data_IF_030010624427
#
_entry.id   IF_030010624427
#
_cell.length_a   1.000
_cell.length_b   1.000
_cell.length_c   1.000
_cell.angle_alpha   90.00
_cell.angle_beta   90.00
_cell.angle_gamma   90.00
#
_symmetry.space_group_name_H-M   'P 1'
#
loop_
_entity.id
_entity.type
_entity.pdbx_description
1 polymer ?
#
# COMPACT_ATOMS: atom_id res chain seq x y z
N UNK A 1 1.26 2.85 -13.76
CA UNK A 1 0.54 2.00 -13.18
C UNK A 1 -0.01 3.12 -12.14
N UNK A 2 -1.69 2.33 -12.37
CA UNK A 2 -2.24 3.39 -11.07
C UNK A 2 -2.94 2.00 -9.93
N UNK A 3 -2.67 2.92 -8.68
CA UNK A 3 -2.70 2.21 -7.57
C UNK A 3 -4.04 3.09 -6.45
N UNK A 4 -4.80 2.21 -6.01
CA UNK A 4 -6.10 2.42 -5.20
C UNK A 4 -6.80 4.05 -5.16
N UNK A 5 -6.37 4.83 -7.02
CA UNK A 5 -6.80 6.01 -6.94
C UNK A 5 -7.90 6.34 -8.09
N UNK A 6 -9.01 6.46 -8.29
CA UNK A 6 -10.08 7.07 -9.35
C UNK A 6 -9.50 8.49 -10.21
N UNK A 7 -8.45 8.18 -11.18
CA UNK A 7 -7.91 9.57 -12.13
C UNK A 7 -9.37 10.11 -12.56
N UNK A 8 -9.78 9.33 -13.36
CA UNK A 8 -10.72 9.66 -14.23
C UNK A 8 -12.33 10.80 -13.39
N UNK A 9 -12.25 10.65 -12.37
CA UNK A 9 -13.07 11.03 -11.34
C UNK A 9 -12.49 12.07 -10.10
N UNK A 10 -11.15 12.46 -9.81
CA UNK A 10 -10.63 13.01 -8.68
C UNK A 10 -10.11 14.03 -9.66
N UNK A 11 -9.80 14.06 -10.46
CA UNK A 11 -9.00 15.57 -11.30
C UNK A 11 -10.28 16.14 -11.52
N UNK A 12 -9.79 17.38 -11.45
CA UNK A 12 -10.89 18.75 -12.17
C UNK A 12 -11.18 18.27 -13.51
N UNK A 13 -10.27 18.01 -14.50
CA UNK A 13 -10.56 18.37 -15.49
C UNK A 13 -10.46 16.70 -16.15
N UNK A 14 -11.39 15.79 -15.64
CA UNK A 14 -11.37 14.63 -16.18
C UNK A 14 -11.52 13.97 -17.40
N UNK A 15 -11.75 14.90 -18.38
CA UNK A 15 -11.79 14.64 -19.74
C UNK A 15 -10.07 14.85 -20.76
N UNK A 16 -9.30 15.48 -20.30
CA UNK A 16 -8.55 15.66 -20.29
C UNK A 16 -7.20 14.42 -19.59
N UNK A 17 -7.96 13.84 -18.63
CA UNK A 17 -7.47 12.30 -18.02
C UNK A 17 -7.52 11.19 -18.74
N UNK A 18 -9.06 11.42 -18.67
CA UNK A 18 -9.57 10.21 -19.78
C UNK A 18 -8.69 9.87 -21.20
N UNK A 19 -9.06 11.28 -21.73
CA UNK A 19 -7.87 11.09 -22.81
C UNK A 19 -6.54 10.69 -23.08
N UNK A 20 -6.05 10.89 -22.02
CA UNK A 20 -4.76 10.69 -21.88
C UNK A 20 -4.73 9.06 -21.55
N UNK A 21 -5.51 8.48 -20.28
CA UNK A 21 -5.44 7.44 -20.04
C UNK A 21 -5.43 6.29 -21.28
N UNK A 22 -6.62 6.61 -22.49
CA UNK A 22 -6.76 5.88 -23.35
C UNK A 22 -5.63 5.86 -24.67
N UNK A 23 -4.82 6.97 -24.07
CA UNK A 23 -3.09 6.63 -25.07
C UNK A 23 -1.81 6.35 -24.24
N UNK A 24 -2.21 5.72 -23.57
CA UNK A 24 -1.36 5.15 -22.60
C UNK A 24 -0.63 3.51 -23.56
N UNK A 25 0.19 3.21 -23.62
CA UNK A 25 0.44 1.91 -24.31
C UNK A 25 0.09 0.99 -23.34
N UNK A 26 0.47 0.54 -22.73
CA UNK A 26 0.54 -0.57 -21.29
C UNK A 26 0.11 0.09 -19.88
N UNK A 27 -1.05 -0.50 -19.14
CA UNK A 27 -1.83 -0.10 -18.12
C UNK A 27 -2.00 -0.82 -17.23
N UNK A 28 -1.42 -1.06 -15.92
CA UNK A 28 -1.88 -1.71 -14.94
C UNK A 28 -2.64 -1.31 -13.99
N UNK A 29 -3.47 -1.54 -13.10
CA UNK A 29 -4.55 -1.44 -12.32
C UNK A 29 -4.52 -1.46 -11.01
N UNK A 30 -4.07 -1.62 -9.68
CA UNK A 30 -4.13 -2.26 -8.80
C UNK A 30 -5.12 -1.70 -7.90
N UNK A 31 -5.72 -2.41 -7.25
CA UNK A 31 -7.64 -2.15 -6.46
C UNK A 31 -8.03 -3.22 -6.04
N UNK A 32 -8.99 -2.72 -4.94
CA UNK A 32 -9.50 -3.88 -3.84
C UNK A 32 -10.67 -4.54 -5.26
N UNK A 33 -11.46 -3.11 -5.38
CA UNK A 33 -12.54 -3.68 -6.00
C UNK A 33 -12.40 -2.72 -7.44
N UNK A 34 -13.13 -3.13 -8.89
CA UNK A 34 -12.92 -2.84 -10.17
C UNK A 34 -13.62 -0.53 -9.77
N UNK A 35 -13.13 0.02 -10.63
CA UNK A 35 -13.45 1.47 -10.84
C UNK A 35 -13.38 1.89 -12.23
N UNK A 36 -13.90 2.69 -12.26
CA UNK A 36 -13.87 3.49 -13.63
C UNK A 36 -12.26 3.51 -14.40
N UNK A 37 -11.21 3.51 -13.69
CA UNK A 37 -9.99 3.62 -14.04
C UNK A 37 -9.89 2.15 -14.84
N UNK A 38 -10.00 1.34 -13.75
CA UNK A 38 -10.38 0.13 -14.75
C UNK A 38 -10.51 -0.14 -15.72
N UNK A 39 -11.64 0.35 -16.61
CA UNK A 39 -11.63 -0.04 -18.08
C UNK A 39 -10.84 0.34 -18.88
N UNK A 40 -9.92 1.25 -18.47
CA UNK A 40 -8.97 1.33 -19.32
C UNK A 40 -7.53 0.43 -18.56
N UNK A 41 -7.40 0.06 -18.09
CA UNK A 41 -6.35 -1.21 -17.93
C UNK A 41 -5.73 -2.29 -18.79
N UNK A 42 -5.08 -3.06 -19.39
CA UNK A 42 -4.76 -3.82 -19.73
C UNK A 42 -4.45 -5.07 -18.82
N UNK A 43 -4.22 -4.56 -17.57
CA UNK A 43 -3.87 -5.51 -16.63
C UNK A 43 -4.27 -5.05 -15.23
N UNK A 44 -4.86 -6.03 -14.41
CA UNK A 44 -5.93 -5.70 -13.24
C UNK A 44 -4.91 -6.89 -12.33
N UNK A 45 -4.36 -5.75 -11.14
CA UNK A 45 -3.74 -6.50 -9.83
C UNK A 45 -4.86 -6.59 -8.73
N UNK A 46 -5.27 -7.73 -8.47
CA UNK A 46 -6.38 -7.87 -6.87
C UNK A 46 -5.88 -7.75 -6.02
N UNK A 47 -6.23 -6.50 -4.91
CA UNK A 47 -5.17 -6.15 -3.84
C UNK A 47 -5.77 -6.77 -2.60
N UNK A 48 -5.61 -6.65 -1.93
CA UNK A 48 -6.22 -7.50 -0.63
C UNK A 48 -6.53 -6.44 0.31
N UNK A 49 -7.92 -6.42 0.93
CA UNK A 49 -8.05 -5.55 1.90
C UNK A 49 -7.40 -5.67 3.55
N UNK A 50 -7.36 -4.16 3.94
CA UNK A 50 -6.43 -4.03 4.94
C UNK A 50 -6.68 -5.19 6.30
N UNK A 51 -7.87 -5.48 6.65
CA UNK A 51 -8.36 -6.53 7.54
C UNK A 51 -7.80 -7.98 7.06
N UNK A 52 -7.04 -8.27 5.75
CA UNK A 52 -6.95 -9.22 5.09
C UNK A 52 -5.03 -9.82 4.88
N UNK A 53 -4.55 -8.96 5.59
CA UNK A 53 -3.27 -8.55 5.45
C UNK A 53 -2.54 -7.91 6.75
N UNK A 54 -1.13 -8.23 7.00
CA UNK A 54 -0.30 -7.49 7.40
C UNK A 54 0.20 -5.98 6.92
N UNK A 55 0.63 -5.27 7.61
CA UNK A 55 1.28 -3.96 6.54
C UNK A 55 2.32 -3.54 7.47
N UNK A 56 3.30 -3.27 7.02
CA UNK A 56 4.35 -2.54 7.36
C UNK A 56 3.67 -1.65 8.77
N UNK A 57 4.28 -0.70 10.03
CA UNK A 57 4.03 0.40 10.87
C UNK A 57 4.36 1.58 10.02
N UNK A 58 2.99 1.94 10.50
CA UNK A 58 2.94 3.76 9.44
C UNK A 58 2.79 4.50 10.80
N UNK A 59 3.38 5.68 10.42
CA UNK A 59 3.12 6.78 11.19
C UNK A 59 1.40 7.73 10.80
N UNK A 60 0.86 7.61 12.14
CA UNK A 60 -0.33 8.56 12.04
C UNK A 60 -0.14 9.58 11.49
N UNK A 61 -0.51 9.90 10.40
CA UNK A 61 -0.84 11.18 9.95
C UNK A 61 -1.79 12.17 10.62
N UNK A 62 -1.51 13.51 10.64
CA UNK A 62 -2.04 15.00 10.81
C UNK A 62 -2.78 14.61 12.27
N UNK A 63 -1.84 14.10 13.53
CA UNK A 63 -1.87 14.09 14.66
C UNK A 63 -0.83 14.64 15.46
N UNK A 64 -1.50 15.42 16.81
CA UNK A 64 -0.64 16.44 17.38
C UNK A 64 0.41 15.89 18.20
N UNK A 65 0.34 14.62 18.29
CA UNK A 65 1.57 14.12 18.58
C UNK A 65 2.11 12.93 17.58
N UNK A 66 3.14 12.98 17.54
CA UNK A 66 3.87 11.45 16.51
C UNK A 66 2.99 10.07 17.15
N UNK A 67 2.39 9.41 16.32
CA UNK A 67 2.37 7.85 16.19
C UNK A 67 2.54 7.05 15.68
N UNK A 68 2.67 5.63 15.92
CA UNK A 68 3.09 4.86 14.95
C UNK A 68 1.73 3.86 15.26
N UNK A 69 1.29 3.07 14.03
CA UNK A 69 0.20 2.16 14.18
C UNK A 69 0.58 1.13 13.69
N UNK A 70 0.20 0.10 13.99
CA UNK A 70 -0.05 -1.24 12.63
C UNK A 70 -1.27 -2.18 12.74
N UNK A 71 -1.19 -2.21 11.24
CA UNK A 71 -2.65 -3.40 11.02
C UNK A 71 -2.13 -4.67 10.64
N UNK A 72 -2.59 -5.72 11.81
CA UNK A 72 -2.44 -6.57 11.54
C UNK A 72 -3.80 -8.02 10.70
N UNK A 73 -3.18 -8.60 10.16
CA UNK A 73 -4.14 -9.59 9.35
C UNK A 73 -5.07 -10.50 10.06
N UNK A 74 -6.29 -10.05 10.33
CA UNK A 74 -7.93 -10.40 10.63
C UNK A 74 -8.19 -11.90 10.40
N UNK A 75 -8.09 -11.83 8.88
CA UNK A 75 -9.07 -12.83 8.17
C UNK A 75 -8.18 -12.90 7.04
N UNK A 76 -8.25 -14.04 6.49
CA UNK A 76 -7.48 -14.72 5.54
C UNK A 76 -8.33 -13.90 4.18
N UNK A 77 -6.99 -13.87 3.26
CA UNK A 77 -7.58 -12.91 1.77
C UNK A 77 -8.86 -13.92 1.39
N UNK A 78 -9.30 -12.88 0.89
CA UNK A 78 -10.66 -13.99 0.11
C UNK A 78 -10.35 -13.68 -1.37
N UNK A 79 -10.56 -14.92 -2.19
CA UNK A 79 -10.04 -15.21 -3.52
C UNK A 79 -8.97 -15.11 -3.40
N UNK A 80 -8.03 -14.56 -4.99
CA UNK A 80 -6.60 -14.84 -5.21
C UNK A 80 -6.14 -13.52 -5.31
N UNK A 81 -6.79 -12.48 -3.72
CA UNK A 81 -6.19 -11.00 -3.81
C UNK A 81 -4.32 -11.54 -3.14
N UNK A 82 -3.52 -10.24 -3.28
CA UNK A 82 -2.85 -10.15 -2.68
C UNK A 82 -2.12 -8.97 -2.15
N UNK A 83 -1.52 -8.59 -1.10
CA UNK A 83 -1.33 -7.21 -0.90
C UNK A 83 -0.23 -6.28 -1.07
N UNK A 84 -0.25 -5.31 -1.18
CA UNK A 84 0.03 -4.70 -1.90
C UNK A 84 2.00 -4.75 -2.27
N UNK A 85 2.47 -4.54 -0.59
CA UNK A 85 3.54 -4.46 -0.95
C UNK A 85 4.32 -6.15 -0.97
N UNK A 86 3.35 -7.46 -1.42
CA UNK A 86 3.51 -8.34 -2.31
C UNK A 86 4.07 -8.18 -3.26
N UNK A 87 2.62 -7.68 -4.15
CA UNK A 87 2.90 -7.10 -5.35
C UNK A 87 4.28 -6.40 -5.80
N UNK A 88 4.42 -5.54 -5.54
CA UNK A 88 5.89 -4.66 -5.32
C UNK A 88 7.26 -5.34 -5.03
N UNK A 89 7.30 -6.38 -4.06
CA UNK A 89 8.36 -7.23 -3.70
C UNK A 89 8.54 -8.34 -5.01
N UNK A 90 7.58 -8.66 -5.32
CA UNK A 90 7.33 -9.25 -6.50
C UNK A 90 7.87 -9.04 -8.05
N UNK A 91 7.57 -7.63 -8.02
CA UNK A 91 8.11 -6.87 -9.40
C UNK A 91 9.31 -6.26 -9.36
N UNK A 92 10.20 -6.21 -7.61
CA UNK A 92 11.07 -5.61 -7.50
C UNK A 92 12.08 -7.13 -8.08
N UNK A 93 11.84 -8.30 -7.52
CA UNK A 93 12.36 -9.41 -7.34
C UNK A 93 12.76 -10.03 -9.13
N UNK A 94 11.67 -9.81 -9.79
CA UNK A 94 11.41 -9.75 -10.80
C UNK A 94 12.48 -9.02 -11.77
N UNK A 95 12.44 -7.43 -11.72
CA UNK A 95 13.61 -6.85 -12.00
C UNK A 95 14.85 -6.77 -11.87
N UNK A 96 15.03 -7.53 -10.37
CA UNK A 96 16.42 -7.60 -10.12
C UNK A 96 16.57 -6.73 -9.45
N UNK A 97 15.62 -6.04 -9.18
CA UNK A 97 16.12 -4.46 -7.81
C UNK A 97 16.64 -4.66 -6.54
N UNK A 98 16.10 -5.34 -6.02
CA UNK A 98 15.72 -6.14 -4.52
C UNK A 98 15.41 -7.65 -4.38
N UNK A 99 15.99 -8.31 -3.64
CA UNK A 99 15.47 -9.33 -3.07
C UNK A 99 15.16 -8.95 -1.67
N UNK A 100 14.53 -7.85 -1.05
CA UNK A 100 14.37 -7.99 0.25
C UNK A 100 12.77 -8.80 0.75
N UNK A 101 12.55 -8.72 1.32
CA UNK A 101 10.72 -9.80 2.23
C UNK A 101 10.48 -8.67 2.79
N UNK A 102 9.09 -9.11 3.08
CA UNK A 102 8.04 -8.44 4.04
C UNK A 102 8.72 -8.21 5.83
N UNK A 103 9.97 -9.13 5.99
CA UNK A 103 10.36 -9.30 7.37
C UNK A 103 11.45 -8.02 7.67
N UNK A 104 12.56 -7.74 6.53
CA UNK A 104 13.05 -7.42 6.09
C UNK A 104 12.75 -5.87 6.22
N UNK A 105 12.00 -4.95 5.02
CA UNK A 105 10.88 -4.07 5.69
C UNK A 105 10.76 -3.64 6.90
N UNK A 106 9.96 -4.50 7.24
CA UNK A 106 9.65 -4.00 8.88
C UNK A 106 10.48 -3.90 9.86
N UNK A 107 11.45 -4.80 9.65
CA UNK A 107 12.99 -4.22 10.71
C UNK A 107 13.25 -3.00 10.08
N UNK A 108 13.65 -2.89 9.28
CA UNK A 108 13.97 -1.44 8.50
C UNK A 108 13.20 0.16 9.14
N UNK A 109 11.84 -0.43 9.04
CA UNK A 109 10.84 0.30 9.75
C UNK A 109 10.37 0.61 11.12
N UNK A 110 11.04 -0.67 11.58
CA UNK A 110 11.35 -0.26 13.05
C UNK A 110 12.58 0.68 13.87
N UNK A 111 13.56 -0.17 13.53
CA UNK A 111 14.84 0.24 13.80
C UNK A 111 14.87 1.70 13.57
N UNK A 112 14.38 2.45 12.21
CA UNK A 112 14.35 3.75 11.43
C UNK A 112 13.28 4.85 12.55
N UNK A 113 12.71 4.21 13.23
CA UNK A 113 11.24 4.78 14.26
C UNK A 113 11.72 4.26 16.09
N UNK A 114 12.29 2.84 16.00
CA UNK A 114 13.34 2.92 17.61
C UNK A 114 12.31 2.54 18.53
N UNK A 115 11.42 1.63 17.36
CA UNK A 115 10.22 0.98 18.32
C UNK A 115 10.24 -0.39 18.48
N UNK A 116 9.38 -0.38 19.45
CA UNK A 116 10.15 -2.28 19.71
C UNK A 116 8.48 -3.29 18.83
N UNK A 117 9.20 -3.98 18.26
CA UNK A 117 8.24 -5.04 17.80
C UNK A 117 7.02 -5.61 18.43
N UNK A 118 7.41 -6.64 19.67
CA UNK A 118 6.58 -6.93 20.49
C UNK A 118 5.66 -6.05 21.14
N UNK A 119 6.18 -5.34 21.59
CA UNK A 119 4.81 -3.70 22.40
C UNK A 119 3.99 -3.18 21.46
N UNK A 120 4.50 -2.89 20.23
CA UNK A 120 3.51 -2.22 18.89
C UNK A 120 2.51 -3.22 18.56
N UNK A 121 3.14 -4.69 18.15
CA UNK A 121 2.03 -5.84 17.68
C UNK A 121 1.12 -5.80 19.06
N UNK A 122 1.41 -5.65 20.46
CA UNK A 122 0.59 -6.34 21.45
C UNK A 122 -0.21 -4.87 21.76
N UNK A 123 -0.44 -3.87 21.33
CA UNK A 123 -0.72 -2.56 21.53
C UNK A 123 -1.81 -2.03 20.57
N UNK A 124 -0.96 -1.99 19.33
CA UNK A 124 -1.74 -1.88 18.12
C UNK A 124 -1.83 -0.67 17.64
N UNK A 125 -0.87 0.22 18.87
CA UNK A 125 -0.37 1.59 18.48
C UNK A 125 0.54 2.15 19.58
N UNK A 126 1.37 2.76 19.33
CA UNK A 126 2.62 3.44 20.09
C UNK A 126 2.77 5.07 19.54
N UNK A 127 2.95 5.39 20.88
CA UNK A 127 3.54 6.98 21.21
C UNK A 127 5.07 7.26 20.51
N UNK A 128 5.29 8.23 20.03
CA UNK A 128 6.96 7.83 19.49
C UNK A 128 7.04 9.35 20.34
N UNK A 129 8.64 9.09 20.72
CA UNK A 129 9.04 9.99 22.28
C UNK A 129 9.44 11.32 20.92
N UNK A 130 10.01 10.73 19.74
CA UNK A 130 10.42 12.19 18.95
C UNK A 130 9.52 12.76 18.24
N UNK A 131 9.43 14.25 17.97
CA UNK A 131 8.25 14.82 17.03
C UNK A 131 9.08 14.71 15.61
N UNK A 132 8.02 13.57 15.26
CA UNK A 132 8.56 13.43 13.54
C UNK A 132 8.46 14.49 12.59
N UNK A 133 7.54 15.60 12.94
CA UNK A 133 6.82 16.75 12.48
C UNK A 133 7.75 18.16 13.03
#
# INVERSE_FOLDING_TARGET
>A
MVVATNLDGRDPNSEMVRRALSKVDFMVVVGVMPSDVTEYADLVLAKSTYLERDELPLLVGLSLESWVDIHQKVIDPIYDTKPLWWIVLELEHRLGLSNDTFETLEKQVLDQLHVNREELYSKGCMKLADNVY
#
